data_IF_701217189773
#
_entry.id   IF_701217189773
#
_cell.length_a   1.000
_cell.length_b   1.000
_cell.length_c   1.000
_cell.angle_alpha   90.00
_cell.angle_beta   90.00
_cell.angle_gamma   90.00
#
_symmetry.space_group_name_H-M   'P 1'
#
loop_
_entity.id
_entity.type
_entity.pdbx_description
1 polymer ?
#
# COMPACT_ATOMS: atom_id res chain seq x y z
N UNK A 1 -9.75 12.64 12.54
CA UNK A 1 -8.07 12.24 12.86
C UNK A 1 -6.62 11.83 12.14
N UNK A 2 -7.02 11.61 10.58
CA UNK A 2 -5.90 11.56 9.43
C UNK A 2 -5.01 10.21 9.70
N UNK A 3 -5.50 9.07 10.79
CA UNK A 3 -4.82 8.00 10.80
C UNK A 3 -5.34 6.90 9.65
N UNK A 4 -4.52 5.97 9.53
CA UNK A 4 -4.74 4.73 8.42
C UNK A 4 -5.09 3.28 8.94
N UNK A 5 -5.89 3.11 8.97
CA UNK A 5 -5.64 1.77 8.85
C UNK A 5 -5.90 0.65 7.93
N UNK A 6 -5.23 -0.52 7.99
CA UNK A 6 -5.17 -1.26 6.87
C UNK A 6 -5.02 -2.95 7.36
N UNK A 7 -5.01 -3.58 6.49
CA UNK A 7 -4.74 -4.87 7.00
C UNK A 7 -3.56 -5.54 5.71
N UNK A 8 -2.89 -6.27 6.10
CA UNK A 8 -1.83 -7.04 5.52
C UNK A 8 -1.97 -8.63 5.56
N UNK A 9 -1.42 -9.54 4.50
CA UNK A 9 -1.57 -10.85 4.08
C UNK A 9 0.04 -11.44 4.56
N UNK A 10 0.10 -12.06 5.60
CA UNK A 10 1.35 -12.95 5.71
C UNK A 10 0.65 -14.49 5.83
N UNK A 11 1.38 -14.75 4.84
CA UNK A 11 0.67 -16.15 4.68
C UNK A 11 -0.45 -16.25 4.76
N UNK A 12 -0.95 -17.42 5.59
CA UNK A 12 -2.84 -17.48 5.91
C UNK A 12 -2.97 -16.40 7.28
N UNK A 13 -2.23 -15.64 7.52
CA UNK A 13 -3.21 -14.69 8.42
C UNK A 13 -3.04 -13.46 8.12
N UNK A 14 -3.83 -12.61 8.96
CA UNK A 14 -4.41 -11.36 8.21
C UNK A 14 -4.06 -10.58 9.74
N UNK A 15 -3.50 -9.35 9.41
CA UNK A 15 -2.75 -8.67 10.48
C UNK A 15 -3.86 -6.99 10.63
N UNK A 16 -3.90 -6.64 11.47
CA UNK A 16 -3.96 -5.09 11.18
C UNK A 16 -3.19 -4.72 11.42
N UNK A 17 -3.33 -3.21 10.85
CA UNK A 17 -2.14 -2.33 10.99
C UNK A 17 -2.78 -1.25 11.15
N UNK A 18 -2.01 -0.05 12.14
CA UNK A 18 -2.32 1.69 12.32
C UNK A 18 -1.07 2.59 11.67
N UNK A 19 -1.79 3.12 11.11
CA UNK A 19 -0.30 4.28 11.02
C UNK A 19 -0.98 5.71 11.27
N UNK A 20 0.09 6.37 12.67
CA UNK A 20 -1.12 7.43 13.43
C UNK A 20 -0.30 8.42 12.21
N UNK A 21 -0.98 9.78 12.45
CA UNK A 21 -0.61 10.96 11.75
C UNK A 21 0.64 11.68 12.11
N UNK A 22 0.83 11.79 13.66
CA UNK A 22 2.56 12.34 13.75
C UNK A 22 3.47 11.75 13.30
N UNK A 23 3.45 9.85 12.24
CA UNK A 23 4.51 9.23 11.44
C UNK A 23 4.68 10.31 10.23
N UNK A 24 3.67 10.84 10.12
CA UNK A 24 3.96 11.66 8.67
C UNK A 24 4.02 10.24 7.43
N UNK A 25 3.88 9.19 7.54
CA UNK A 25 3.62 8.09 6.63
C UNK A 25 2.35 7.68 6.36
N UNK A 26 1.27 8.25 7.16
CA UNK A 26 -0.08 8.16 6.42
C UNK A 26 -0.45 8.40 5.05
N UNK A 27 0.31 9.63 4.05
CA UNK A 27 -0.14 9.35 3.24
C UNK A 27 0.78 7.99 2.09
N UNK A 28 1.59 7.59 2.36
CA UNK A 28 2.16 6.82 2.15
C UNK A 28 1.74 5.28 2.18
N UNK A 29 0.99 5.49 3.60
CA UNK A 29 -0.15 4.29 4.00
C UNK A 29 -1.11 3.85 2.83
N UNK A 30 -2.03 5.35 2.80
CA UNK A 30 -3.23 5.75 1.89
C UNK A 30 -3.09 5.24 0.22
N UNK A 31 -1.54 5.16 -0.46
CA UNK A 31 -1.51 5.13 -1.37
C UNK A 31 -1.41 3.81 -2.00
N UNK A 32 -1.18 2.87 -0.71
CA UNK A 32 -0.83 0.93 -0.84
C UNK A 32 -2.29 0.80 -1.66
N UNK A 33 -2.20 -0.35 -2.38
CA UNK A 33 -3.25 -1.16 -3.10
C UNK A 33 -2.84 -2.78 -2.65
N UNK A 34 -4.41 -3.65 -2.61
CA UNK A 34 -4.07 -4.99 -2.63
C UNK A 34 -2.80 -5.63 -3.71
N UNK A 35 -1.86 -6.53 -3.40
CA UNK A 35 -1.20 -6.78 -3.98
C UNK A 35 0.19 -6.10 -3.80
N UNK A 36 0.63 -4.96 -3.42
CA UNK A 36 1.68 -4.58 -3.28
C UNK A 36 2.57 -5.01 -1.90
N UNK A 37 3.49 -5.27 -2.16
CA UNK A 37 4.86 -6.32 -1.29
C UNK A 37 5.70 -5.31 -0.29
N UNK A 38 5.19 -5.75 0.80
CA UNK A 38 5.78 -4.47 1.82
C UNK A 38 6.29 -5.08 2.76
N UNK A 39 7.05 -4.65 3.60
CA UNK A 39 8.07 -5.02 4.83
C UNK A 39 7.85 -4.10 5.88
N UNK A 40 6.85 -3.77 6.97
CA UNK A 40 6.62 -2.87 7.97
C UNK A 40 6.94 -3.34 9.21
N UNK A 41 7.31 -2.82 10.17
CA UNK A 41 7.05 -3.50 11.62
C UNK A 41 6.96 -2.17 12.32
N UNK A 42 6.43 -2.31 13.72
CA UNK A 42 6.22 -1.85 14.90
C UNK A 42 5.98 -2.31 16.26
N UNK A 43 5.05 -1.51 17.09
CA UNK A 43 5.18 -2.36 18.82
C UNK A 43 3.15 -2.76 18.45
N UNK A 44 3.33 -3.98 18.43
CA UNK A 44 1.66 -4.87 18.92
C UNK A 44 0.68 -4.27 20.36
N UNK A 45 -0.29 -4.01 19.51
CA UNK A 45 -0.96 -3.43 20.70
C UNK A 45 -1.72 -4.99 21.02
N UNK A 46 -2.04 -5.24 22.31
CA UNK A 46 -2.78 -6.40 22.50
C UNK A 46 -4.16 -6.23 22.57
N UNK A 47 -5.07 -6.84 22.21
CA UNK A 47 -6.52 -6.84 22.26
C UNK A 47 -7.02 -6.33 23.39
N UNK A 48 -8.12 -5.73 23.48
CA UNK A 48 -8.45 -5.58 24.95
C UNK A 48 -10.12 -5.28 24.89
N UNK A 49 -11.10 -5.27 25.35
CA UNK A 49 -12.75 -5.33 25.76
C UNK A 49 -12.93 -4.02 24.35
N UNK A 50 -12.37 -2.90 24.57
CA UNK A 50 -13.05 -1.92 23.44
C UNK A 50 -12.04 -2.26 22.11
N UNK A 51 -10.86 -2.62 21.83
CA UNK A 51 -10.56 -2.73 21.03
C UNK A 51 -9.41 -3.86 20.02
N UNK A 52 -9.39 -4.05 19.17
CA UNK A 52 -8.86 -5.51 18.35
C UNK A 52 -7.31 -5.15 18.44
N UNK A 53 -6.57 -5.89 18.59
CA UNK A 53 -5.08 -6.29 18.41
C UNK A 53 -4.64 -5.01 16.94
N UNK A 54 -3.39 -4.74 17.19
CA UNK A 54 -3.28 -4.12 15.98
C UNK A 54 -1.76 -3.80 16.36
N UNK A 55 -1.24 -4.14 14.71
CA UNK A 55 0.52 -3.72 14.95
C UNK A 55 0.69 -2.25 14.80
N UNK A 56 0.84 -1.44 15.25
CA UNK A 56 1.43 -0.06 15.38
C UNK A 56 2.63 0.16 14.35
N UNK A 57 2.15 0.82 13.09
CA UNK A 57 3.59 0.81 12.17
C UNK A 57 4.31 2.37 12.65
N UNK A 58 5.62 1.59 12.64
CA UNK A 58 6.80 2.29 12.75
C UNK A 58 7.70 2.73 11.50
N UNK A 59 7.67 1.63 10.91
CA UNK A 59 8.31 1.61 9.66
C UNK A 59 7.60 1.13 8.51
N UNK A 60 7.87 1.72 7.19
CA UNK A 60 7.21 1.02 5.69
C UNK A 60 8.32 0.93 4.78
N UNK A 61 8.36 0.01 4.39
CA UNK A 61 9.30 -0.46 3.02
C UNK A 61 8.84 -0.68 1.88
N UNK A 62 8.53 -0.42 0.88
CA UNK A 62 7.94 -0.70 0.15
C UNK A 62 9.00 -1.15 -0.97
N UNK A 63 8.48 -2.57 -1.08
CA UNK A 63 9.67 -3.70 -2.19
C UNK A 63 8.99 -3.92 -3.26
N UNK A 64 7.88 -4.18 -3.58
CA UNK A 64 7.47 -3.57 -5.02
C UNK A 64 6.02 -3.22 -5.21
N UNK A 65 5.42 -2.66 -6.12
CA UNK A 65 4.14 -2.07 -6.61
C UNK A 65 3.21 -2.84 -7.25
N UNK A 66 2.58 -3.13 -7.27
CA UNK A 66 1.54 -3.41 -8.08
C UNK A 66 0.38 -2.58 -9.42
N UNK A 67 0.55 -2.87 -10.43
CA UNK A 67 0.03 -1.68 -11.31
C UNK A 67 -1.47 -1.64 -10.49
N UNK A 68 -1.98 -0.04 -10.80
CA UNK A 68 -3.20 0.49 -10.23
C UNK A 68 -3.82 0.52 -11.90
N UNK A 69 -5.05 -0.30 -12.06
CA UNK A 69 -5.75 -0.28 -13.20
C UNK A 69 -7.24 0.26 -12.95
N UNK A 70 -7.30 0.85 -13.87
CA UNK A 70 -8.93 1.65 -13.62
C UNK A 70 -9.47 1.11 -14.95
N UNK A 71 -11.28 0.63 -14.76
CA UNK A 71 -11.85 -0.05 -15.99
C UNK A 71 -12.35 1.80 -16.51
N UNK A 72 -12.34 2.40 -17.67
CA UNK A 72 -13.29 3.23 -18.08
C UNK A 72 -13.52 2.99 -19.24
N UNK A 73 -14.32 3.88 -19.50
CA UNK A 73 -15.67 3.99 -20.36
C UNK A 73 -14.78 3.60 -21.87
N UNK A 74 -14.70 3.05 -22.67
CA UNK A 74 -14.07 2.57 -24.39
C UNK A 74 -13.97 4.09 -25.10
N UNK A 75 -12.95 3.91 -25.97
CA UNK A 75 -12.36 5.24 -26.43
C UNK A 75 -12.86 4.71 -28.16
N UNK A 76 -13.94 5.37 -28.75
CA UNK A 76 -14.28 4.81 -30.37
C UNK A 76 -13.33 4.99 -31.03
N UNK A 77 -12.79 3.94 -31.50
CA UNK A 77 -11.77 3.55 -32.87
C UNK A 77 -12.19 4.46 -34.47
N UNK A 78 -12.96 4.84 -34.45
CA UNK A 78 -13.61 5.89 -35.82
C UNK A 78 -13.19 7.24 -35.36
N UNK A 79 -13.70 7.60 -34.33
CA UNK A 79 -13.48 9.20 -33.79
C UNK A 79 -12.76 9.94 -32.97
N UNK A 80 -11.83 8.65 -32.15
CA UNK A 80 -10.59 9.08 -30.94
C UNK A 80 -11.76 9.71 -29.53
N UNK A 81 -13.04 9.59 -29.53
CA UNK A 81 -14.00 10.22 -28.50
C UNK A 81 -13.65 9.01 -27.55
N UNK A 82 -14.22 9.37 -26.28
CA UNK A 82 -14.71 8.31 -25.40
C UNK A 82 -16.04 8.24 -25.10
N UNK A 83 -16.25 7.04 -25.60
CA UNK A 83 -18.14 6.32 -25.76
C UNK A 83 -18.63 6.93 -24.36
N UNK A 84 -20.05 7.14 -24.71
CA UNK A 84 -20.84 7.14 -23.07
C UNK A 84 -21.63 5.80 -23.22
N UNK A 85 -22.03 5.08 -21.90
CA UNK A 85 -22.80 4.37 -21.54
C UNK A 85 -24.34 4.17 -21.99
N UNK A 86 -24.53 3.46 -22.40
CA UNK A 86 -26.07 3.16 -22.97
C UNK A 86 -27.25 2.96 -21.62
N UNK A 87 -26.35 2.74 -20.69
CA UNK A 87 -27.29 1.57 -19.17
C UNK A 87 -26.35 0.90 -18.85
N UNK A 88 -27.30 0.16 -17.87
CA UNK A 88 -26.80 -1.15 -16.98
C UNK A 88 -27.11 -2.21 -18.74
N UNK A 89 -25.96 -3.24 -18.34
CA UNK A 89 -25.28 -4.06 -19.15
C UNK A 89 -26.10 -3.91 -20.97
N UNK A 90 -25.82 -2.45 -21.33
CA UNK A 90 -26.08 -2.14 -22.81
C UNK A 90 -25.31 -1.71 -22.91
N UNK A 91 -23.76 -1.93 -22.76
CA UNK A 91 -22.68 -1.59 -23.46
C UNK A 91 -22.72 0.25 -23.84
N UNK A 92 -21.87 0.72 -24.31
CA UNK A 92 -21.42 1.74 -24.66
C UNK A 92 -21.20 2.19 -26.23
N UNK A 93 -21.83 3.56 -26.28
CA UNK A 93 -21.87 4.01 -27.92
C UNK A 93 -21.08 5.61 -27.90
N UNK A 94 -20.69 5.83 -29.13
CA UNK A 94 -20.08 6.83 -29.62
C UNK A 94 -20.87 7.99 -29.71
N UNK A 95 -21.28 9.09 -29.20
CA UNK A 95 -22.14 9.94 -29.63
C UNK A 95 -21.67 11.31 -30.82
N UNK A 96 -20.83 10.88 -31.59
CA UNK A 96 -20.21 11.40 -32.91
C UNK A 96 -20.99 10.68 -34.06
N UNK A 97 -20.32 9.42 -33.83
CA UNK A 97 -20.56 8.24 -34.98
C UNK A 97 -21.42 7.17 -35.08
N UNK A 98 -22.27 7.07 -33.80
CA UNK A 98 -22.86 5.92 -33.37
C UNK A 98 -22.46 4.64 -32.83
N UNK A 99 -20.86 4.15 -32.79
CA UNK A 99 -20.58 2.79 -33.10
C UNK A 99 -20.57 2.60 -31.43
N UNK A 100 -20.81 1.29 -31.49
CA UNK A 100 -21.21 0.49 -30.29
C UNK A 100 -19.99 -0.39 -29.26
N UNK A 101 -20.01 -0.14 -28.30
CA UNK A 101 -18.82 -1.20 -27.69
C UNK A 101 -19.71 -1.91 -26.95
N UNK A 102 -18.68 -3.49 -26.28
CA UNK A 102 -19.47 -3.65 -24.74
C UNK A 102 -18.69 -3.41 -23.80
N UNK A 103 -17.52 -3.70 -24.16
CA UNK A 103 -16.42 -3.63 -23.03
C UNK A 103 -15.42 -2.30 -22.47
N UNK A 104 -15.36 -2.54 -21.48
CA UNK A 104 -14.34 -1.16 -20.91
C UNK A 104 -12.91 -1.47 -21.29
N UNK A 105 -12.37 -0.20 -21.18
CA UNK A 105 -10.67 -0.38 -21.34
C UNK A 105 -10.64 -0.01 -19.97
N UNK A 106 -9.48 -0.98 -20.10
CA UNK A 106 -8.13 -0.75 -18.83
C UNK A 106 -7.12 0.28 -18.79
N UNK A 107 -7.01 1.08 -18.32
CA UNK A 107 -6.20 2.43 -18.13
C UNK A 107 -5.26 1.93 -17.21
N UNK A 108 -3.90 2.37 -17.21
CA UNK A 108 -3.14 2.46 -16.25
C UNK A 108 -3.23 3.85 -15.32
N UNK A 109 -3.08 3.52 -14.05
CA UNK A 109 -2.87 5.09 -13.21
C UNK A 109 -1.63 5.14 -12.63
N UNK A 110 -0.88 5.85 -12.82
CA UNK A 110 0.48 6.31 -12.43
C UNK A 110 0.60 6.37 -10.67
N UNK A 111 1.15 4.89 -10.02
CA UNK A 111 1.40 5.30 -8.32
C UNK A 111 1.89 6.47 -8.46
N UNK A 112 1.42 7.12 -7.19
CA UNK A 112 1.74 8.35 -6.22
C UNK A 112 2.67 7.57 -4.98
N UNK A 113 3.53 6.60 -4.73
CA UNK A 113 4.25 5.70 -4.24
C UNK A 113 5.26 5.34 -4.72
N UNK A 114 6.46 5.33 -4.24
CA UNK A 114 7.34 4.61 -4.68
C UNK A 114 7.80 3.29 -3.56
N UNK A 115 9.05 2.40 -4.31
CA UNK A 115 9.41 1.33 -4.19
C UNK A 115 10.86 2.16 -2.96
N UNK A 116 10.85 2.20 -1.89
CA UNK A 116 11.69 2.53 -0.40
C UNK A 116 11.24 2.12 0.75
N UNK A 117 11.95 2.76 1.38
CA UNK A 117 11.69 2.45 2.56
C UNK A 117 11.33 4.06 3.24
N UNK A 118 10.26 4.09 3.59
CA UNK A 118 9.43 5.26 4.86
C UNK A 118 9.26 5.28 5.78
N UNK A 119 10.28 5.74 6.76
CA UNK A 119 10.45 6.22 8.02
C UNK A 119 9.81 7.61 7.88
N UNK A 120 9.48 7.23 9.98
CA UNK A 120 8.16 8.37 10.20
C UNK A 120 9.42 9.29 10.42
N UNK A 121 8.19 10.56 11.03
CA UNK A 121 9.44 12.07 11.11
C UNK A 121 10.30 11.51 12.00
N UNK A 122 11.29 12.73 12.53
CA UNK A 122 12.13 12.31 13.49
C UNK A 122 11.69 12.27 15.37
N UNK A 123 10.33 13.62 15.25
CA UNK A 123 9.61 13.25 16.07
C UNK A 123 9.09 12.46 16.81
N UNK A 124 8.37 11.46 15.70
CA UNK A 124 7.87 10.25 15.77
C UNK A 124 8.40 9.05 16.03
N UNK A 125 9.79 8.61 15.91
CA UNK A 125 10.76 7.82 16.09
C UNK A 125 10.83 6.78 17.47
N UNK A 126 10.49 5.75 16.63
CA UNK A 126 10.15 4.69 18.36
C UNK A 126 11.19 3.86 18.08
N UNK A 127 10.86 2.88 19.00
CA UNK A 127 11.93 1.77 19.54
C UNK A 127 12.53 1.17 18.17
N UNK A 128 11.97 0.54 17.03
CA UNK A 128 12.29 0.08 15.75
C UNK A 128 12.70 0.56 14.66
N UNK A 129 12.76 2.48 15.09
CA UNK A 129 12.60 3.26 14.14
C UNK A 129 14.07 3.25 14.30
N UNK A 130 14.80 2.50 13.01
CA UNK A 130 16.36 3.19 12.73
C UNK A 130 16.78 4.65 11.64
N UNK A 131 17.40 5.53 12.15
CA UNK A 131 17.64 6.53 10.97
C UNK A 131 18.53 6.05 9.91
N UNK A 132 18.37 6.93 9.07
CA UNK A 132 18.85 6.39 7.40
C UNK A 132 20.62 6.90 7.86
N UNK A 133 20.78 7.25 8.61
CA UNK A 133 22.74 7.28 8.60
C UNK A 133 23.19 5.95 9.45
N UNK A 134 21.81 5.01 10.14
CA UNK A 134 22.24 3.95 10.87
C UNK A 134 22.12 2.92 9.90
N UNK A 135 21.44 2.83 9.15
CA UNK A 135 20.53 1.49 8.22
C UNK A 135 21.77 1.31 7.28
N UNK A 136 22.41 2.31 6.56
CA UNK A 136 23.74 1.91 6.06
C UNK A 136 24.80 1.81 6.79
N UNK A 137 25.42 2.12 7.58
CA UNK A 137 26.38 1.42 8.59
C UNK A 137 26.65 -0.24 9.06
N UNK A 138 26.52 -1.17 8.03
CA UNK A 138 26.56 -2.36 8.24
C UNK A 138 27.46 -2.57 9.27
N UNK A 139 27.75 -2.73 10.33
CA UNK A 139 28.49 -3.42 11.38
C UNK A 139 29.23 -4.55 10.97
N UNK A 140 30.12 -3.96 10.02
CA UNK A 140 31.10 -5.10 9.41
C UNK A 140 31.34 -6.16 10.44
N UNK A 141 31.51 -6.19 11.78
CA UNK A 141 31.95 -6.77 12.68
C UNK A 141 31.65 -7.46 13.82
N UNK A 142 29.73 -7.41 13.56
CA UNK A 142 29.48 -8.10 14.51
C UNK A 142 28.85 -9.51 13.49
N UNK A 143 30.02 -10.45 14.06
CA UNK A 143 29.67 -12.28 14.06
C UNK A 143 28.21 -11.77 14.61
N UNK A 144 26.88 -12.62 14.27
CA UNK A 144 25.68 -12.82 15.10
C UNK A 144 25.49 -14.39 15.17
N UNK A 145 26.06 -14.59 16.08
CA UNK A 145 25.98 -16.25 16.14
C UNK A 145 24.73 -16.94 15.76
N UNK A 146 24.50 -17.15 14.67
CA UNK A 146 23.24 -17.76 14.34
C UNK A 146 22.76 -19.14 14.98
N UNK A 147 23.49 -19.52 15.76
CA UNK A 147 22.72 -21.06 16.61
C UNK A 147 21.73 -20.62 17.84
N UNK A 148 21.22 -19.42 17.68
CA UNK A 148 20.45 -18.57 18.37
C UNK A 148 19.03 -18.21 17.66
N UNK A 149 18.03 -19.35 17.89
CA UNK A 149 16.86 -18.79 16.88
C UNK A 149 16.19 -17.22 17.56
N UNK A 150 16.24 -16.45 16.76
CA UNK A 150 15.52 -15.71 16.83
C UNK A 150 14.02 -15.44 16.76
N UNK A 151 13.24 -15.91 18.07
CA UNK A 151 11.95 -16.11 17.64
C UNK A 151 11.01 -14.47 17.48
N UNK A 152 10.94 -14.21 16.41
CA UNK A 152 10.19 -12.98 15.94
C UNK A 152 8.67 -13.34 16.58
N UNK A 153 8.24 -13.20 17.89
CA UNK A 153 6.84 -13.34 18.72
C UNK A 153 6.45 -11.68 17.97
N UNK A 154 5.65 -12.04 17.09
CA UNK A 154 4.71 -10.68 16.52
C UNK A 154 3.23 -11.46 17.33
#
# INVERSE_FOLDING_TARGET
>A
GGHVFFSIQVKDRKIRCAVYKPTKITQTAQNLIPGDKIRLGGGIRKASKKHRRVLNVEFLHVLQLTKNHLLVNPTCRKCNKRMKSKGSKQGFQCTKCGNSSFSKTTLEIPRKIQCKLYLPSVSAHRHLTRPYQRIKKRNKNIKFNTSIPWIHVF
#
